data_IF_439757527205
#
_entry.id   IF_439757527205
#
_cell.length_a   1.000
_cell.length_b   1.000
_cell.length_c   1.000
_cell.angle_alpha   90.00
_cell.angle_beta   90.00
_cell.angle_gamma   90.00
#
_symmetry.space_group_name_H-M   'P 1'
#
loop_
_entity.id
_entity.type
_entity.pdbx_description
1 polymer ?
#
# COMPACT_ATOMS: atom_id res chain seq x y z
N UNK A 1 -10.27 7.16 -22.75
CA UNK A 1 -9.98 6.87 -21.79
C UNK A 1 -8.55 7.80 -22.56
N UNK A 2 -8.03 8.92 -21.53
CA UNK A 2 -7.09 9.73 -22.97
C UNK A 2 -5.91 8.38 -22.88
N UNK A 3 -5.32 9.09 -24.00
CA UNK A 3 -4.06 8.13 -24.42
C UNK A 3 -2.61 8.52 -23.80
N UNK A 4 -2.53 9.42 -23.02
CA UNK A 4 -1.32 9.57 -21.74
C UNK A 4 -1.59 8.50 -20.67
N UNK A 5 -3.35 8.75 -19.99
CA UNK A 5 -3.43 7.99 -18.97
C UNK A 5 -3.40 6.66 -19.34
N UNK A 6 -3.53 5.96 -20.41
CA UNK A 6 -3.69 4.52 -21.38
C UNK A 6 -2.13 4.28 -20.71
N UNK A 7 -1.17 5.01 -21.23
CA UNK A 7 -0.16 4.79 -21.43
C UNK A 7 0.49 4.78 -20.02
N UNK A 8 0.80 5.36 -18.86
CA UNK A 8 0.48 5.82 -17.70
C UNK A 8 0.51 4.61 -17.11
N UNK A 9 -1.02 4.32 -17.35
CA UNK A 9 -1.29 2.95 -16.85
C UNK A 9 -0.40 1.70 -16.93
N UNK A 10 -0.59 1.88 -18.00
CA UNK A 10 0.60 0.57 -18.70
C UNK A 10 1.61 0.54 -17.92
N UNK A 11 2.79 1.46 -18.07
CA UNK A 11 3.43 1.91 -16.85
C UNK A 11 3.77 0.92 -15.75
N UNK A 12 2.55 1.92 -15.53
CA UNK A 12 2.22 1.38 -13.39
C UNK A 12 1.98 -0.30 -13.36
N UNK A 13 1.30 -0.62 -14.36
CA UNK A 13 0.96 -2.10 -14.76
C UNK A 13 2.49 -2.61 -14.51
N UNK A 14 3.16 -2.93 -15.24
CA UNK A 14 4.59 -3.56 -15.75
C UNK A 14 5.75 -3.17 -14.41
N UNK A 15 5.06 -2.56 -13.57
CA UNK A 15 6.03 -1.54 -12.57
C UNK A 15 5.88 -2.69 -11.08
N UNK A 16 4.25 -2.74 -10.94
CA UNK A 16 3.29 -3.56 -10.06
C UNK A 16 4.32 -4.82 -9.22
N UNK A 17 4.27 -5.99 -9.79
CA UNK A 17 5.10 -6.65 -9.58
C UNK A 17 6.20 -6.95 -8.86
N UNK A 18 7.05 -5.95 -9.89
CA UNK A 18 8.59 -5.64 -9.60
C UNK A 18 8.80 -4.68 -8.71
N UNK A 19 7.79 -4.14 -8.33
CA UNK A 19 7.85 -2.84 -7.36
C UNK A 19 7.48 -3.67 -5.96
N UNK A 20 6.70 -4.89 -5.98
CA UNK A 20 6.34 -5.62 -4.74
C UNK A 20 7.37 -6.66 -4.29
N UNK A 21 8.02 -7.03 -5.17
CA UNK A 21 9.21 -7.82 -4.93
C UNK A 21 10.27 -6.98 -4.85
N UNK A 22 10.47 -5.78 -4.70
CA UNK A 22 11.78 -4.99 -4.62
C UNK A 22 11.76 -4.99 -2.90
N UNK A 23 13.22 -4.68 -2.55
CA UNK A 23 13.63 -4.73 -1.21
C UNK A 23 13.08 -2.85 -0.61
N UNK A 24 12.87 -1.83 -1.87
CA UNK A 24 12.80 -0.99 -1.25
C UNK A 24 11.50 -0.93 -0.80
N UNK A 25 10.39 -1.81 -1.27
CA UNK A 25 8.92 -1.55 -0.66
C UNK A 25 8.94 -2.66 0.66
N UNK A 26 9.93 -3.56 0.87
CA UNK A 26 9.97 -4.46 1.80
C UNK A 26 8.53 -4.94 1.91
N UNK A 27 7.89 -5.46 1.26
CA UNK A 27 6.35 -6.04 1.29
C UNK A 27 6.39 -6.83 2.23
N UNK A 28 7.44 -7.76 2.26
CA UNK A 28 7.65 -8.95 3.60
C UNK A 28 7.88 -8.52 4.35
N UNK A 29 8.25 -7.73 5.31
CA UNK A 29 8.49 -6.95 6.55
C UNK A 29 7.57 -7.08 7.15
N UNK A 30 5.89 -6.54 5.94
CA UNK A 30 4.93 -6.10 6.27
C UNK A 30 4.00 -6.93 6.76
N UNK A 31 4.60 -8.36 6.21
CA UNK A 31 3.83 -9.73 6.67
C UNK A 31 4.79 -10.11 7.71
N UNK A 32 5.85 -10.09 7.72
CA UNK A 32 6.56 -10.87 9.23
C UNK A 32 6.83 -9.98 10.21
N UNK A 33 6.30 -8.63 10.30
CA UNK A 33 6.36 -7.41 11.61
C UNK A 33 5.03 -6.65 11.39
N UNK A 34 4.09 -6.98 12.42
CA UNK A 34 2.93 -6.51 12.76
C UNK A 34 2.70 -4.63 13.03
N UNK A 35 4.67 -4.42 13.34
CA UNK A 35 4.24 -3.14 13.77
C UNK A 35 5.31 -2.46 12.56
N UNK A 36 5.38 -2.80 11.47
CA UNK A 36 5.82 -2.69 10.41
C UNK A 36 5.71 -1.44 9.64
N UNK A 37 5.72 -0.09 9.61
CA UNK A 37 5.33 1.08 8.62
C UNK A 37 5.93 1.54 7.44
N UNK A 38 5.71 1.58 6.31
CA UNK A 38 6.52 2.34 5.44
C UNK A 38 7.41 3.20 5.65
N UNK A 39 8.78 3.34 5.22
CA UNK A 39 9.99 4.77 5.33
C UNK A 39 8.82 5.77 5.29
N UNK A 40 7.97 6.04 3.94
CA UNK A 40 7.28 7.10 3.84
C UNK A 40 6.22 7.76 4.82
N UNK A 41 6.07 6.37 5.50
CA UNK A 41 4.88 6.95 6.39
C UNK A 41 5.55 7.20 7.90
N UNK A 42 6.87 6.71 8.11
CA UNK A 42 7.50 6.62 9.38
C UNK A 42 8.18 7.89 9.12
N UNK A 43 8.66 8.63 8.29
CA UNK A 43 8.99 10.02 8.28
C UNK A 43 8.27 11.17 8.10
N UNK A 44 6.66 10.73 8.16
CA UNK A 44 5.55 11.43 8.26
C UNK A 44 5.18 11.97 9.23
N UNK A 45 4.97 10.61 10.35
CA UNK A 45 4.74 10.45 11.48
C UNK A 45 4.98 11.36 12.68
N UNK A 46 6.14 12.33 12.83
CA UNK A 46 5.86 13.50 13.47
C UNK A 46 5.08 14.61 12.89
N UNK A 47 4.57 14.48 11.79
CA UNK A 47 3.60 15.77 11.21
C UNK A 47 2.72 14.98 10.66
N UNK A 48 1.72 13.84 11.07
CA UNK A 48 1.04 13.66 11.46
C UNK A 48 0.02 13.99 12.20
N UNK A 49 -1.16 14.40 11.63
CA UNK A 49 -2.66 14.41 12.87
C UNK A 49 -2.67 12.98 13.40
N UNK A 50 -3.17 12.86 14.52
CA UNK A 50 -4.17 11.02 14.80
C UNK A 50 -5.03 10.83 14.35
N UNK A 51 -4.85 9.83 13.80
CA UNK A 51 -5.42 8.93 12.56
C UNK A 51 -6.08 8.10 12.78
N UNK A 52 -6.05 7.92 14.26
CA UNK A 52 -6.84 6.66 14.68
C UNK A 52 -8.46 7.07 14.71
N UNK A 53 -9.29 6.17 14.74
CA UNK A 53 -10.60 6.12 13.86
C UNK A 53 -11.01 7.12 13.20
N UNK A 54 -10.20 7.84 12.08
CA UNK A 54 -10.47 8.36 11.05
C UNK A 54 -10.68 7.23 9.81
N UNK A 55 -11.42 7.89 8.89
CA UNK A 55 -11.37 7.41 7.40
C UNK A 55 -10.46 7.92 6.93
N UNK A 56 -9.76 7.23 6.10
CA UNK A 56 -8.74 8.08 4.99
C UNK A 56 -9.13 7.36 3.54
N UNK A 57 -8.60 8.32 2.88
CA UNK A 57 -8.40 7.89 1.18
C UNK A 57 -7.07 7.80 0.69
N UNK A 58 -6.30 7.20 0.01
CA UNK A 58 -5.26 7.29 -0.06
C UNK A 58 -4.99 7.30 -1.68
N UNK A 59 -5.17 7.96 -2.55
CA UNK A 59 -4.96 8.33 -3.97
C UNK A 59 -3.43 8.00 -4.54
N UNK A 60 -3.46 7.41 -5.73
CA UNK A 60 -2.70 6.46 -6.51
C UNK A 60 -1.71 5.66 -5.37
N UNK A 61 -2.64 4.83 -4.70
CA UNK A 61 -2.44 4.48 -3.21
C UNK A 61 -1.04 2.47 -3.73
N UNK A 62 -0.81 2.80 -5.44
CA UNK A 62 -0.04 1.91 -5.91
C UNK A 62 -0.09 0.32 -5.11
N UNK A 63 1.01 -0.27 -5.16
CA UNK A 63 0.95 -1.53 -3.90
C UNK A 63 0.58 -1.76 -2.49
N UNK A 64 -0.21 -0.48 -2.48
CA UNK A 64 -0.66 0.00 -0.66
C UNK A 64 0.50 -0.06 0.49
N UNK A 65 1.43 -0.17 0.24
CA UNK A 65 2.23 0.04 1.76
C UNK A 65 2.07 0.85 2.49
N UNK A 66 1.79 2.16 1.74
CA UNK A 66 1.27 3.56 2.73
C UNK A 66 0.22 3.45 3.12
N UNK A 67 -1.07 2.61 2.22
CA UNK A 67 -2.37 2.93 2.71
C UNK A 67 -2.31 1.92 3.84
N UNK A 68 -1.38 0.56 3.88
CA UNK A 68 -1.40 -0.58 5.10
C UNK A 68 -1.06 0.16 6.43
N UNK A 69 -0.32 1.47 6.24
CA UNK A 69 0.81 1.41 7.22
C UNK A 69 -0.26 2.58 8.24
N UNK A 70 -1.05 3.26 7.43
CA UNK A 70 -1.79 4.10 7.81
C UNK A 70 -2.78 3.74 8.60
N UNK A 71 -3.17 2.20 7.91
CA UNK A 71 -4.26 1.63 8.51
C UNK A 71 -3.99 1.16 9.88
N UNK A 72 -2.51 0.59 9.99
CA UNK A 72 -1.55 0.25 11.12
C UNK A 72 -1.56 0.63 11.99
N UNK A 73 -1.93 2.18 12.10
CA UNK A 73 -2.28 3.42 13.19
C UNK A 73 -3.75 3.56 13.56
N UNK A 74 -4.41 2.64 12.57
CA UNK A 74 -5.83 2.68 13.91
C UNK A 74 -6.84 3.38 12.81
N UNK A 75 -6.44 4.22 11.26
CA UNK A 75 -7.40 4.75 10.31
C UNK A 75 -7.58 3.38 10.10
N UNK A 76 -9.09 3.68 9.14
CA UNK A 76 -9.72 3.58 8.17
C UNK A 76 -9.54 3.25 6.94
N UNK A 77 -8.64 2.64 6.45
CA UNK A 77 -8.36 3.24 5.05
C UNK A 77 -9.03 2.73 3.68
N UNK A 78 -9.05 3.45 2.66
CA UNK A 78 -9.28 2.92 1.54
C UNK A 78 -8.01 3.20 0.33
N UNK A 79 -7.82 2.55 -0.23
CA UNK A 79 -6.86 2.49 -1.77
C UNK A 79 -7.34 2.91 -2.76
N UNK A 80 -6.94 3.61 -3.36
CA UNK A 80 -7.40 4.30 -4.99
C UNK A 80 -5.94 3.67 -6.07
N UNK A 81 -6.73 3.29 -7.19
CA UNK A 81 -4.87 3.29 -8.08
C UNK A 81 -6.00 3.27 -9.27
N UNK A 82 -4.99 3.62 -10.23
CA UNK A 82 -5.89 2.92 -11.29
C UNK A 82 -4.88 1.94 -12.60
N UNK A 83 -4.34 1.83 -11.71
CA UNK A 83 -3.48 0.24 -12.17
C UNK A 83 -3.96 -1.22 -11.21
N UNK A 84 -4.73 -1.91 -11.77
CA UNK A 84 -5.06 -3.29 -11.49
C UNK A 84 -4.41 -4.21 -10.96
N UNK A 85 -2.95 -3.85 -11.77
CA UNK A 85 -1.51 -5.08 -11.09
C UNK A 85 -1.20 -4.10 -9.75
N UNK A 86 -1.42 -3.05 -9.53
CA UNK A 86 -1.11 -2.59 -8.49
C UNK A 86 -1.60 -2.68 -7.36
N UNK A 87 -3.04 -3.25 -7.99
CA UNK A 87 -4.36 -3.11 -6.31
C UNK A 87 -4.43 -4.75 -6.33
N UNK A 88 -3.99 -5.32 -7.81
CA UNK A 88 -3.55 -7.10 -7.28
C UNK A 88 -2.62 -7.31 -6.62
N UNK A 89 -1.35 -6.78 -6.33
CA UNK A 89 -0.18 -6.84 -5.18
C UNK A 89 -0.78 -6.21 -4.12
N UNK A 90 -1.49 -5.15 -3.67
CA UNK A 90 -2.03 -4.92 -2.65
C UNK A 90 -2.86 -5.93 -2.21
N UNK A 91 -3.89 -6.12 -2.86
CA UNK A 91 -4.45 -7.88 -2.26
C UNK A 91 -3.99 -8.86 -1.71
N UNK A 92 -2.85 -8.87 -2.43
CA UNK A 92 -2.07 -10.60 -2.02
C UNK A 92 -1.62 -10.27 -0.37
N UNK A 93 -1.25 -8.83 -0.43
CA UNK A 93 -0.10 -8.47 0.59
C UNK A 93 -1.06 -8.52 2.05
N UNK A 94 -2.46 -8.14 1.79
CA UNK A 94 -2.96 -7.85 2.89
C UNK A 94 -3.94 -9.42 2.76
N UNK A 95 -4.18 -9.79 2.11
CA UNK A 95 -4.39 -11.62 2.24
C UNK A 95 -3.16 -12.20 2.77
N UNK A 96 -1.94 -12.37 2.68
CA UNK A 96 -0.68 -12.61 3.50
C UNK A 96 -0.80 -12.40 4.95
N UNK A 97 -1.34 -11.32 4.92
CA UNK A 97 -1.09 -10.79 6.33
C UNK A 97 -2.18 -11.42 7.74
N UNK A 98 -3.80 -11.37 6.81
CA UNK A 98 -4.78 -12.49 7.52
C UNK A 98 -4.32 -13.63 7.37
N UNK A 99 -3.62 -14.21 6.87
CA UNK A 99 -3.50 -16.03 6.67
C UNK A 99 -2.33 -16.28 8.06
N UNK A 100 -1.74 -15.24 7.67
CA UNK A 100 -0.75 -15.28 8.97
C UNK A 100 -1.01 -15.06 10.90
N UNK A 101 -2.16 -13.98 10.24
CA UNK A 101 -2.81 -13.64 11.88
C UNK A 101 -3.98 -14.78 12.14
N UNK A 102 -4.23 -15.56 11.18
CA UNK A 102 -5.18 -16.49 11.48
C UNK A 102 -4.66 -17.83 11.55
N UNK A 103 -3.33 -18.24 11.34
CA UNK A 103 -2.13 -19.04 11.61
C UNK A 103 -1.98 -19.52 13.51
#
# INVERSE_FOLDING_TARGET
MDEWVRLNRANWDERAAPHAASPDYAVERFVADPDHLSDVVRFDLPRLPEVRGRRGLHLQCHIGTDTLSLARLGATMTGLDFSPAALAEARSAVEALVTRLSA
#
